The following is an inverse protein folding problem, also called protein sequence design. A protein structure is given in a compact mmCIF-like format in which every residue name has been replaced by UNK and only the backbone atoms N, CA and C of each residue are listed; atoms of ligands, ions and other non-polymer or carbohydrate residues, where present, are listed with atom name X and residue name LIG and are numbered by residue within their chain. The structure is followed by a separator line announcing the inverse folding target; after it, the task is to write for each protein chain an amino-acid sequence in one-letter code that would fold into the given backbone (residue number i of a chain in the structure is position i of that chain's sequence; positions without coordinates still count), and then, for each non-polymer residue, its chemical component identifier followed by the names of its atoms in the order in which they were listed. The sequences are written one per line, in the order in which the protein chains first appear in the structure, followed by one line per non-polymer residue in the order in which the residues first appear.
data_IF_875506291978
#
_entry.id   IF_875506291978
#
_cell.length_a   1.000
_cell.length_b   1.000
_cell.length_c   1.000
_cell.angle_alpha   90.00
_cell.angle_beta   90.00
_cell.angle_gamma   90.00
#
_symmetry.space_group_name_H-M   'P 1'
#
loop_
_entity.id
_entity.type
_entity.pdbx_description
1 polymer ?
#
# COMPACT_ATOMS: atom_id res chain seq x y z
N UNK A 1 -16.10 7.66 4.29
CA UNK A 1 -16.16 6.86 3.13
C UNK A 1 -14.63 6.25 2.33
N UNK A 2 -13.42 6.32 3.09
CA UNK A 2 -12.49 5.02 2.27
C UNK A 2 -12.29 4.15 3.54
N UNK A 3 -12.78 4.49 4.54
CA UNK A 3 -12.47 3.68 6.02
C UNK A 3 -13.48 2.34 5.73
N UNK A 4 -14.82 2.60 5.18
CA UNK A 4 -15.80 1.76 5.19
C UNK A 4 -15.24 0.68 3.96
N UNK A 5 -14.61 1.22 2.76
CA UNK A 5 -14.11 0.19 1.90
C UNK A 5 -13.02 -0.35 2.39
N UNK A 6 -12.14 -0.10 3.35
CA UNK A 6 -10.51 -1.01 4.04
C UNK A 6 -11.68 -1.75 5.08
N UNK A 7 -12.60 -1.64 5.48
CA UNK A 7 -13.29 -2.36 7.21
C UNK A 7 -14.26 -2.92 6.38
N UNK A 8 -14.97 -3.46 5.31
CA UNK A 8 -15.67 -3.70 4.63
C UNK A 8 -15.52 -5.40 4.72
N UNK A 9 -16.42 -6.29 5.09
CA UNK A 9 -15.64 -7.32 4.95
C UNK A 9 -16.57 -8.15 4.08
N UNK A 10 -15.71 -9.01 3.09
CA UNK A 10 -16.57 -9.59 2.01
C UNK A 10 -16.53 -10.85 2.15
N UNK A 11 -17.40 -11.98 2.34
CA UNK A 11 -17.16 -13.60 2.27
C UNK A 11 -16.54 -13.91 0.75
N UNK A 12 -15.78 -15.05 0.89
CA UNK A 12 -15.17 -15.10 -0.63
C UNK A 12 -15.87 -16.16 -1.00
N UNK A 13 -16.50 -16.40 -2.25
CA UNK A 13 -17.88 -17.12 -2.53
C UNK A 13 -17.08 -18.36 -3.60
N UNK A 14 -15.65 -18.15 -3.37
CA UNK A 14 -15.13 -19.38 -3.72
C UNK A 14 -14.53 -20.10 -2.98
N UNK A 15 -14.03 -19.88 -2.02
CA UNK A 15 -13.12 -20.66 -1.18
C UNK A 15 -13.74 -21.15 -0.01
N UNK A 16 -15.09 -20.71 0.38
CA UNK A 16 -15.45 -21.09 1.64
C UNK A 16 -14.78 -20.36 2.95
N UNK A 17 -14.07 -19.69 2.68
CA UNK A 17 -13.01 -18.97 3.99
C UNK A 17 -14.02 -18.00 4.84
N UNK A 18 -13.51 -17.34 6.03
CA UNK A 18 -14.37 -16.80 6.62
C UNK A 18 -14.37 -15.00 6.32
N UNK A 19 -14.75 -14.29 6.62
CA UNK A 19 -15.06 -13.14 6.04
C UNK A 19 -13.80 -12.26 6.30
N UNK A 20 -12.92 -12.04 4.94
CA UNK A 20 -11.78 -10.71 5.24
C UNK A 20 -12.55 -9.81 5.06
N UNK A 21 -11.57 -8.49 4.97
CA UNK A 21 -11.96 -7.09 4.31
C UNK A 21 -11.97 -7.58 2.78
N UNK A 22 -12.60 -6.66 2.21
CA UNK A 22 -12.60 -6.72 0.79
C UNK A 22 -11.07 -6.54 0.17
N UNK A 23 -10.66 -5.12 0.65
CA UNK A 23 -9.62 -4.80 0.26
C UNK A 23 -8.62 -5.89 0.28
N UNK A 24 -8.19 -6.70 1.26
CA UNK A 24 -7.65 -7.66 1.34
C UNK A 24 -7.71 -8.84 -0.44
N UNK A 25 -8.95 -9.20 -0.29
CA UNK A 25 -8.98 -9.93 -1.44
C UNK A 25 -9.10 -9.09 -2.96
N UNK A 26 -8.99 -7.98 -2.88
CA UNK A 26 -8.43 -7.09 -4.28
C UNK A 26 -7.07 -7.12 -4.25
N UNK A 27 -6.45 -6.81 -3.02
CA UNK A 27 -5.10 -7.21 -3.38
C UNK A 27 -4.16 -8.38 -3.81
N UNK A 28 -4.73 -9.25 -3.08
CA UNK A 28 -4.59 -10.55 -3.51
C UNK A 28 -5.23 -11.09 -4.67
N UNK A 29 -6.29 -10.86 -5.74
CA UNK A 29 -6.88 -10.89 -6.93
C UNK A 29 -5.73 -9.99 -7.75
N UNK A 30 -5.26 -8.87 -7.43
CA UNK A 30 -4.15 -7.72 -7.84
C UNK A 30 -2.80 -8.51 -8.02
N UNK A 31 -2.36 -9.08 -6.91
CA UNK A 31 -1.27 -9.90 -7.20
C UNK A 31 -0.79 -11.05 -7.87
N UNK A 32 -2.39 -11.76 -8.03
CA UNK A 32 -2.23 -12.95 -9.11
C UNK A 32 -1.88 -12.08 -10.62
N UNK A 33 -2.62 -11.38 -11.01
CA UNK A 33 -2.90 -10.33 -12.27
C UNK A 33 -1.33 -9.99 -12.01
N UNK A 34 -0.76 -9.55 -11.32
CA UNK A 34 0.75 -9.44 -11.39
C UNK A 34 1.86 -10.24 -11.87
N UNK A 35 1.58 -11.59 -11.11
CA UNK A 35 1.86 -12.92 -11.20
C UNK A 35 2.20 -12.82 -13.29
N UNK A 36 0.89 -12.49 -13.89
CA UNK A 36 1.19 -12.86 -15.34
C UNK A 36 1.83 -11.73 -16.10
N UNK A 37 2.55 -10.39 -15.36
CA UNK A 37 3.28 -9.37 -16.35
C UNK A 37 1.78 -8.77 -17.29
N UNK A 38 0.93 -8.76 -17.39
CA UNK A 38 0.27 -7.93 -17.84
C UNK A 38 0.23 -6.60 -18.39
N UNK A 39 0.74 -5.97 -17.08
CA UNK A 39 1.07 -4.23 -17.01
C UNK A 39 2.04 -4.15 -17.98
N UNK A 40 3.26 -5.16 -18.03
CA UNK A 40 4.28 -4.97 -18.45
C UNK A 40 3.63 -4.78 -20.62
N UNK A 41 2.63 -5.61 -20.52
CA UNK A 41 2.09 -5.25 -22.05
C UNK A 41 1.58 -3.92 -22.44
N UNK A 42 1.33 -2.88 -21.65
CA UNK A 42 0.47 -2.01 -21.77
C UNK A 42 1.61 -1.09 -22.30
N UNK A 43 1.10 -0.44 -23.86
CA UNK A 43 2.11 0.38 -24.40
C UNK A 43 2.50 1.82 -23.49
N UNK A 44 3.70 1.88 -23.80
CA UNK A 44 4.54 2.97 -22.71
C UNK A 44 4.53 2.59 -20.93
N UNK A 45 4.48 1.61 -20.42
CA UNK A 45 4.51 0.51 -19.59
C UNK A 45 6.03 -0.43 -19.21
N UNK A 46 6.50 -0.46 -20.39
CA UNK A 46 7.14 -1.47 -20.35
C UNK A 46 8.65 -1.42 -19.53
N UNK A 47 9.04 -0.61 -19.16
CA UNK A 47 10.27 -0.68 -18.90
C UNK A 47 9.96 0.28 -17.25
N UNK A 48 8.72 0.23 -16.77
CA UNK A 48 8.69 1.22 -15.48
C UNK A 48 9.04 -0.34 -14.12
N UNK A 49 9.78 0.31 -13.32
CA UNK A 49 9.31 -0.47 -12.16
C UNK A 49 8.63 -1.80 -11.20
N UNK A 50 7.51 -0.79 -11.53
CA UNK A 50 6.06 -1.35 -10.64
C UNK A 50 5.31 -0.53 -11.87
N UNK A 51 5.12 -1.26 -12.92
CA UNK A 51 4.06 -1.04 -14.23
C UNK A 51 2.59 -0.98 -14.21
N UNK A 52 1.81 -1.49 -13.01
CA UNK A 52 0.83 -1.77 -12.55
C UNK A 52 0.43 -0.01 -11.70
N UNK A 53 1.17 0.34 -10.72
CA UNK A 53 1.07 1.09 -9.52
C UNK A 53 1.30 2.68 -10.73
N UNK A 54 2.29 2.13 -11.76
CA UNK A 54 2.09 3.48 -12.65
C UNK A 54 0.56 3.84 -13.82
N UNK A 55 0.19 2.24 -13.59
CA UNK A 55 -0.83 2.75 -14.78
C UNK A 55 -1.97 2.97 -13.76
N UNK A 56 -2.61 2.49 -12.43
CA UNK A 56 -3.48 3.08 -11.34
C UNK A 56 -3.19 4.27 -10.98
N UNK A 57 -1.63 4.88 -10.93
CA UNK A 57 -1.62 6.03 -10.32
C UNK A 57 -2.24 7.24 -11.70
N UNK A 58 -2.01 6.94 -12.94
CA UNK A 58 -2.38 7.77 -13.75
C UNK A 58 -3.75 7.44 -14.44
N UNK A 59 -4.74 6.29 -13.77
CA UNK A 59 -5.48 6.18 -13.99
C UNK A 59 -6.36 7.03 -13.25
N UNK A 60 -6.25 7.12 -12.00
CA UNK A 60 -6.54 7.71 -10.48
C UNK A 60 -6.36 8.86 -10.66
N UNK A 61 -5.55 9.46 -11.46
CA UNK A 61 -5.29 10.87 -11.10
C UNK A 61 -6.18 11.92 -11.42
N UNK A 62 -6.95 12.07 -12.68
CA UNK A 62 -8.02 12.90 -12.72
C UNK A 62 -8.85 13.18 -12.26
N UNK A 63 -9.73 11.97 -11.55
CA UNK A 63 -10.48 11.90 -10.73
C UNK A 63 -10.61 12.22 -9.50
N UNK A 64 -8.89 12.12 -8.90
CA UNK A 64 -8.77 12.00 -7.42
C UNK A 64 -8.21 13.70 -7.07
N UNK A 65 -7.93 14.24 -8.34
CA UNK A 65 -7.26 15.58 -8.34
C UNK A 65 -8.31 16.27 -8.12
N UNK A 66 -9.65 16.23 -9.38
CA UNK A 66 -10.86 16.75 -10.07
C UNK A 66 -11.76 16.49 -8.36
N UNK A 67 -11.43 15.70 -7.42
CA UNK A 67 -12.27 15.53 -6.35
C UNK A 67 -12.13 16.22 -5.44
N UNK A 68 -10.57 16.21 -4.97
CA UNK A 68 -10.05 16.33 -3.92
C UNK A 68 -8.62 17.57 -3.72
N UNK A 69 -8.95 18.43 -5.08
CA UNK A 69 -8.31 19.55 -5.42
C UNK A 69 -6.86 19.59 -4.88
N UNK A 70 -6.07 18.15 -5.32
CA UNK A 70 -4.84 17.89 -5.01
C UNK A 70 -4.02 18.53 -5.64
N UNK A 71 -3.87 18.52 -7.01
CA UNK A 71 -2.75 19.10 -7.89
C UNK A 71 -1.82 18.63 -8.02
N UNK A 72 -0.69 19.59 -7.57
CA UNK A 72 1.27 19.12 -7.36
C UNK A 72 1.33 17.55 -6.00
N UNK A 73 0.37 18.29 -5.19
CA UNK A 73 0.23 16.95 -3.74
C UNK A 73 -0.15 15.38 -4.20
N UNK A 74 -0.34 15.36 -5.55
CA UNK A 74 -1.44 13.71 -6.03
C UNK A 74 -0.34 12.67 -5.76
N UNK A 75 0.80 13.26 -6.22
CA UNK A 75 1.99 12.00 -6.36
C UNK A 75 2.15 11.98 -5.00
N UNK A 76 2.62 12.37 -4.15
CA UNK A 76 2.96 12.53 -2.78
C UNK A 76 1.98 11.85 -1.57
N UNK A 77 0.77 12.36 -1.89
CA UNK A 77 -0.64 11.57 -1.20
C UNK A 77 -0.67 10.26 -2.36
N UNK A 78 -0.27 9.99 -3.43
CA UNK A 78 -0.53 8.69 -3.95
C UNK A 78 0.40 7.83 -3.17
N UNK A 79 1.88 7.98 -3.40
CA UNK A 79 2.45 7.20 -2.80
C UNK A 79 2.43 6.67 -1.30
N UNK A 80 2.34 7.66 -0.50
CA UNK A 80 2.21 7.60 0.95
C UNK A 80 0.74 6.79 1.23
N UNK A 81 -0.11 6.74 0.55
CA UNK A 81 -1.54 5.98 0.23
C UNK A 81 -1.09 4.46 0.24
N UNK A 82 -0.04 4.48 -1.06
CA UNK A 82 0.43 3.16 -1.38
C UNK A 82 1.22 2.23 -0.40
N UNK A 83 1.84 3.09 0.48
CA UNK A 83 2.82 2.51 1.69
C UNK A 83 1.91 2.25 2.76
N UNK A 84 1.30 3.22 3.29
CA UNK A 84 0.11 3.02 3.89
C UNK A 84 -0.67 1.73 3.78
N UNK A 85 -0.91 1.49 2.72
CA UNK A 85 -1.94 0.36 2.28
C UNK A 85 -0.71 -1.12 2.21
N UNK A 86 0.13 -1.15 2.01
CA UNK A 86 1.27 -2.38 2.05
C UNK A 86 1.44 -2.90 3.55
N UNK A 87 1.65 -1.45 3.97
CA UNK A 87 1.53 -2.15 5.59
C UNK A 87 0.54 -2.74 6.11
N UNK A 88 -0.73 -2.20 5.98
CA UNK A 88 -2.13 -2.64 6.43
C UNK A 88 -2.21 -4.07 5.82
N UNK A 89 -1.65 -4.44 4.75
CA UNK A 89 -2.38 -5.35 4.12
C UNK A 89 -0.73 -6.39 4.99
N UNK A 90 0.12 -6.11 5.28
CA UNK A 90 1.34 -7.25 6.58
C UNK A 90 0.28 -7.41 7.13
N UNK A 91 -0.09 -6.54 7.65
CA UNK A 91 -0.86 -6.81 9.13
C UNK A 91 -1.67 -7.78 9.27
N UNK A 92 -2.95 -7.66 8.27
CA UNK A 92 -3.42 -8.34 8.03
C UNK A 92 -3.69 -9.69 7.37
N UNK A 93 -2.45 -10.06 7.11
CA UNK A 93 -1.83 -11.26 6.37
C UNK A 93 -0.59 -11.90 7.28
N UNK A 94 0.81 -10.86 7.45
CA UNK A 94 1.57 -11.11 8.85
C UNK A 94 1.21 -12.45 9.93
N UNK A 95 -0.03 -11.89 10.71
CA UNK A 95 -0.68 -12.53 12.35
C UNK A 95 -0.37 -13.81 11.64
N UNK A 96 -0.27 -14.61 10.45
CA UNK A 96 -0.54 -15.82 10.03
C UNK A 96 1.22 -17.06 10.08
N UNK A 97 2.08 -16.10 9.77
CA UNK A 97 3.51 -16.59 9.47
C UNK A 97 4.69 -15.82 10.21
N UNK A 98 5.75 -16.65 10.71
CA UNK A 98 7.01 -15.98 11.42
C UNK A 98 8.05 -15.54 10.09
N UNK A 99 7.88 -15.69 8.72
CA UNK A 99 8.53 -15.47 7.93
C UNK A 99 8.44 -14.19 6.88
N UNK A 100 8.06 -13.36 7.62
CA UNK A 100 7.72 -11.66 7.23
C UNK A 100 7.19 -11.79 6.04
N UNK A 101 6.08 -11.44 5.89
CA UNK A 101 5.08 -11.55 4.42
C UNK A 101 5.57 -10.66 3.68
N UNK A 102 5.04 -10.85 2.60
CA UNK A 102 5.27 -10.04 1.18
C UNK A 102 4.11 -9.24 0.94
N UNK A 103 4.73 -8.14 1.14
CA UNK A 103 3.70 -7.09 0.43
C UNK A 103 4.32 -6.21 -1.12
N UNK A 104 3.34 -6.49 -2.06
CA UNK A 104 3.20 -5.19 -2.94
C UNK A 104 4.48 -4.18 -3.32
N UNK A 105 5.90 -3.91 -3.51
CA UNK A 105 6.39 -2.59 -3.13
C UNK A 105 5.92 -1.78 -4.45
N UNK A 106 5.36 -0.72 -3.67
CA UNK A 106 4.57 0.32 -4.83
C UNK A 106 5.71 1.29 -5.11
N UNK A 107 4.94 2.46 -5.85
CA UNK A 107 5.81 3.48 -6.50
C UNK A 107 6.80 3.72 -5.14
N UNK A 108 6.49 4.29 -3.58
CA UNK A 108 7.06 4.57 -2.93
C UNK A 108 8.81 3.89 -2.87
N UNK A 109 8.78 2.65 -3.55
CA UNK A 109 9.69 1.83 -2.61
C UNK A 109 10.59 1.75 -3.54
N UNK A 110 10.40 2.44 -5.28
CA UNK A 110 11.84 2.83 -5.56
C UNK A 110 12.30 3.92 -5.58
N UNK A 111 11.11 5.03 -5.26
CA UNK A 111 11.96 6.24 -4.54
C UNK A 111 12.42 6.62 -3.26
N UNK A 112 12.73 5.69 -2.50
CA UNK A 112 13.22 5.84 -1.69
C UNK A 112 15.16 5.79 -1.95
N UNK A 113 14.88 6.98 -0.48
CA UNK A 113 16.14 7.86 -0.61
C UNK A 113 16.21 8.67 -1.33
N UNK A 114 15.35 9.18 -1.86
CA UNK A 114 15.40 11.06 -2.43
C UNK A 114 14.51 11.77 -1.30
N UNK A 115 14.80 13.09 -1.67
CA UNK A 115 14.54 13.86 -1.43
C UNK A 115 13.19 13.73 -1.21
N UNK A 116 12.41 13.92 -0.15
CA UNK A 116 10.76 13.70 0.56
C UNK A 116 10.51 11.99 0.45
N UNK A 117 11.25 11.18 0.42
CA UNK A 117 10.84 10.02 0.61
C UNK A 117 9.41 9.52 1.53
N UNK A 118 8.34 9.39 0.39
CA UNK A 118 7.39 8.83 1.36
C UNK A 118 6.91 7.97 2.07
N UNK A 119 8.03 6.32 2.05
CA UNK A 119 7.89 5.87 3.30
C UNK A 119 8.36 6.48 4.76
N UNK A 120 9.21 7.36 4.65
CA UNK A 120 10.13 7.80 5.67
C UNK A 120 9.09 9.02 5.98
N UNK A 121 8.38 9.60 5.20
CA UNK A 121 7.83 10.70 5.89
C UNK A 121 6.32 10.31 6.77
N UNK A 122 6.24 9.05 6.42
CA UNK A 122 5.10 8.33 7.28
C UNK A 122 5.41 8.02 9.05
N UNK A 123 7.04 7.29 8.94
CA UNK A 123 7.57 7.01 9.77
C UNK A 123 7.49 8.37 10.35
N UNK A 124 8.36 9.67 10.19
CA UNK A 124 8.47 10.96 10.61
C UNK A 124 6.94 11.24 11.33
N UNK A 125 5.78 10.98 10.91
CA UNK A 125 4.35 11.65 11.33
C UNK A 125 4.18 10.78 12.05
N UNK A 126 4.06 9.02 12.05
CA UNK A 126 3.96 8.38 13.22
C UNK A 126 4.69 8.54 14.71
N UNK A 127 6.22 9.03 14.55
CA UNK A 127 6.96 9.49 15.64
C UNK A 127 6.22 10.27 16.19
N UNK A 128 5.94 11.36 15.28
CA UNK A 128 5.58 12.63 16.12
C UNK A 128 3.85 12.44 16.83
N UNK A 129 3.10 11.40 16.46
CA UNK A 129 1.57 11.75 16.87
C UNK A 129 1.55 10.20 17.81
N UNK A 130 2.67 9.17 17.85
CA UNK A 130 2.61 8.24 18.69
C UNK A 130 0.89 7.34 18.42
N UNK A 131 0.49 7.37 19.40
CA UNK A 131 -0.93 6.85 19.48
C UNK A 131 -1.89 7.82 18.93
N UNK A 132 -2.07 8.54 18.90
CA UNK A 132 -2.63 9.57 18.35
C UNK A 132 -2.78 9.94 16.61
N UNK A 133 -1.82 9.21 16.07
CA UNK A 133 -1.70 9.49 14.63
C UNK A 133 -2.73 8.84 13.65
N UNK A 134 -3.27 9.26 12.73
CA UNK A 134 -4.80 9.30 12.16
C UNK A 134 -5.06 7.91 11.89
N UNK A 135 -3.75 7.09 10.88
CA UNK A 135 -4.03 5.98 10.67
C UNK A 135 -4.51 4.80 12.01
N UNK A 136 -3.98 5.06 12.86
CA UNK A 136 -4.45 4.37 14.10
C UNK A 136 -5.74 4.76 14.72
N UNK A 137 -5.96 5.92 14.92
CA UNK A 137 -7.24 6.24 15.07
C UNK A 137 -8.58 6.33 14.39
N UNK A 138 -8.34 5.84 13.36
CA UNK A 138 -9.38 5.57 12.40
C UNK A 138 -9.06 4.05 11.96
N UNK A 139 -8.53 3.24 12.46
CA UNK A 139 -8.18 1.49 12.61
C UNK A 139 -7.44 1.24 11.92
N UNK A 140 -7.27 1.95 10.70
CA UNK A 140 -6.73 1.72 9.40
C UNK A 140 -5.26 1.01 9.94
N UNK A 141 -4.65 1.26 11.02
CA UNK A 141 -3.58 0.20 11.96
C UNK A 141 -3.88 0.12 13.14
N UNK A 142 -3.35 -1.31 13.86
CA UNK A 142 -3.90 -1.75 15.10
C UNK A 142 -3.49 -0.41 16.33
N UNK A 143 -2.26 -0.37 15.81
CA UNK A 143 -1.06 0.42 17.47
C UNK A 143 0.07 1.20 17.06
N UNK A 144 0.57 1.87 16.99
CA UNK A 144 2.15 2.33 16.93
C UNK A 144 2.97 1.40 16.95
N UNK A 145 3.50 0.85 17.99
CA UNK A 145 4.41 -0.60 17.95
C UNK A 145 3.92 -1.79 16.98
N UNK A 146 2.80 -1.85 16.11
CA UNK A 146 2.63 -2.48 15.18
C UNK A 146 3.04 -2.03 14.35
N UNK A 147 2.39 -0.79 14.05
CA UNK A 147 3.19 -0.24 12.42
C UNK A 147 5.24 0.36 12.80
N UNK A 148 5.37 0.37 14.01
CA UNK A 148 6.78 0.25 13.84
C UNK A 148 7.50 -1.33 13.37
N UNK A 149 7.27 -2.07 14.31
CA UNK A 149 7.55 -3.41 14.23
C UNK A 149 6.95 -3.73 12.25
N UNK A 150 5.92 -3.50 11.28
CA UNK A 150 5.61 -3.44 10.01
C UNK A 150 6.70 -2.50 9.03
N UNK A 151 6.71 -1.81 9.15
CA UNK A 151 7.94 -0.57 8.91
C UNK A 151 9.12 -0.88 8.54
N UNK A 152 9.50 -1.58 9.89
CA UNK A 152 10.89 -1.89 9.86
C UNK A 152 11.28 -3.06 9.32
N UNK A 153 9.94 -4.34 9.21
CA UNK A 153 10.34 -5.23 8.68
C UNK A 153 10.33 -5.69 7.04
N UNK A 154 9.20 -4.24 6.87
CA UNK A 154 9.23 -4.30 5.24
C UNK A 154 10.38 -3.43 4.80
N UNK A 155 10.74 -2.28 5.20
CA UNK A 155 12.12 -1.46 4.86
C UNK A 155 12.86 -2.65 5.13
N UNK A 156 13.46 -3.53 5.43
CA UNK A 156 14.61 -4.53 4.90
C UNK A 156 14.12 -4.95 3.76
N UNK A 157 12.62 -5.47 3.38
CA UNK A 157 12.18 -6.09 2.47
C UNK A 157 12.92 -5.84 1.08
N UNK A 158 12.06 -4.06 1.14
CA UNK A 158 12.45 -3.17 -0.11
C UNK A 158 13.92 -2.49 0.16
N UNK A 159 14.49 -2.90 0.87
CA UNK A 159 15.80 -2.42 1.02
C UNK A 159 16.58 -3.24 -0.03
N UNK A 160 16.76 -4.75 0.34
CA UNK A 160 17.02 -5.97 -0.89
C UNK A 160 16.46 -6.11 -2.17
N UNK A 161 16.40 -5.26 -2.59
CA UNK A 161 15.01 -4.88 -4.15
C UNK A 161 16.28 -4.28 -4.89
N UNK A 162 16.83 -4.75 -6.05
CA UNK A 162 17.63 -4.39 -6.91
C UNK A 162 16.42 -3.68 -8.02
N UNK A 163 16.15 -2.69 -7.97
CA UNK A 163 15.90 -1.91 -9.13
C UNK A 163 16.78 -1.20 -9.54
#
# INVERSE_FOLDING_TARGET
MLQALFSARVANPRTGAPSSPLFTIMLDQWRVLLGTGIFRTIPGHEKHYVPDREFLFKLLQPSVEDLLFLGPDYEMAFDRFEALLALNYLYETVQQDDDGGFALPGRYAYKRGRSGDPYMILLEEANRQGGMWPPIVQGAMPHYQTFLKLHASHKKFIDGLHW
#
